data_IF_066797553058
#
_entry.id   IF_066797553058
#
_cell.length_a   1.000
_cell.length_b   1.000
_cell.length_c   1.000
_cell.angle_alpha   90.00
_cell.angle_beta   90.00
_cell.angle_gamma   90.00
#
_symmetry.space_group_name_H-M   'P 1'
#
loop_
_entity.id
_entity.type
_entity.pdbx_description
1 polymer ?
#
# COMPACT_ATOMS: atom_id res chain seq x y z
N UNK A 1 17.95 1.12 -3.80
CA UNK A 1 17.84 0.89 -2.56
C UNK A 1 19.25 0.92 -1.59
N UNK A 2 18.92 1.70 -0.42
CA UNK A 2 20.19 2.08 0.22
C UNK A 2 20.13 1.18 1.23
N UNK A 3 21.77 0.21 1.62
CA UNK A 3 21.92 -0.36 2.99
C UNK A 3 22.16 -0.16 3.83
N UNK A 4 22.29 -0.10 5.53
CA UNK A 4 22.79 0.23 6.43
C UNK A 4 23.31 -0.44 7.13
N UNK A 5 24.74 -0.42 7.43
CA UNK A 5 25.58 -1.45 7.80
C UNK A 5 25.14 -1.95 9.42
N UNK A 6 24.89 -0.77 9.98
CA UNK A 6 24.50 -1.02 11.61
C UNK A 6 22.88 0.01 12.05
N UNK A 7 21.99 -0.85 12.90
CA UNK A 7 21.20 -0.03 13.50
C UNK A 7 21.62 1.41 13.79
N UNK A 8 22.52 1.62 14.28
CA UNK A 8 22.67 3.10 14.77
C UNK A 8 23.23 4.16 13.99
N UNK A 9 23.24 3.76 12.97
CA UNK A 9 23.40 4.33 11.33
C UNK A 9 22.36 4.99 10.81
N UNK A 10 20.69 4.64 11.54
CA UNK A 10 19.72 5.19 11.36
C UNK A 10 18.74 6.48 11.67
N UNK A 11 19.70 6.71 13.07
CA UNK A 11 20.17 7.76 13.79
C UNK A 11 20.30 9.30 13.48
N UNK A 12 20.96 8.87 12.60
CA UNK A 12 21.81 10.11 12.25
C UNK A 12 20.98 10.73 10.84
N UNK A 13 20.02 10.08 10.59
CA UNK A 13 18.92 10.06 9.12
C UNK A 13 17.57 10.84 9.43
N UNK A 14 17.30 10.66 10.34
CA UNK A 14 15.89 11.41 10.94
C UNK A 14 15.98 12.76 10.47
N UNK A 15 14.83 12.71 9.93
CA UNK A 15 14.51 14.67 9.07
C UNK A 15 14.86 14.43 7.18
N UNK A 16 15.95 13.27 7.09
CA UNK A 16 16.14 13.21 5.73
C UNK A 16 15.21 12.28 4.86
N UNK A 17 15.39 11.97 3.61
CA UNK A 17 14.78 11.25 2.32
C UNK A 17 15.31 10.02 2.65
N UNK A 18 15.05 9.28 2.57
CA UNK A 18 16.09 7.52 2.43
C UNK A 18 15.37 6.89 1.52
N UNK A 19 14.60 7.42 0.39
CA UNK A 19 14.13 6.76 -0.73
C UNK A 19 12.84 6.56 -1.14
N UNK A 20 12.94 6.95 -2.43
CA UNK A 20 11.36 6.83 -2.79
C UNK A 20 11.31 4.98 -3.58
N UNK A 21 10.36 4.43 -3.87
CA UNK A 21 9.99 3.08 -4.07
C UNK A 21 9.24 3.77 -5.29
N UNK A 22 9.55 2.58 -6.09
CA UNK A 22 8.57 2.59 -7.79
C UNK A 22 7.91 2.39 -7.66
N UNK A 23 6.77 2.69 -8.59
CA UNK A 23 5.46 2.71 -8.97
C UNK A 23 4.94 1.15 -8.83
N UNK A 24 3.78 0.94 -8.26
CA UNK A 24 3.11 0.07 -8.19
C UNK A 24 1.85 -0.58 -8.56
N UNK A 25 1.29 -1.34 -9.32
CA UNK A 25 0.24 -0.96 -10.05
C UNK A 25 -0.54 -2.17 -8.41
N UNK A 26 -1.98 -1.20 -8.56
CA UNK A 26 -2.81 -1.89 -6.97
C UNK A 26 -4.11 -2.38 -8.05
N UNK A 27 -4.05 -3.80 -8.15
CA UNK A 27 -4.55 -4.97 -9.02
C UNK A 27 -5.99 -4.93 -8.17
N UNK A 28 -6.90 -5.30 -8.79
CA UNK A 28 -8.63 -5.87 -8.30
C UNK A 28 -8.30 -6.91 -6.88
N UNK A 29 -7.05 -7.47 -7.43
CA UNK A 29 -6.95 -8.82 -6.34
C UNK A 29 -6.13 -8.66 -5.24
N UNK A 30 -5.15 -7.13 -5.38
CA UNK A 30 -5.18 -6.41 -4.01
C UNK A 30 -5.77 -5.92 -2.88
N UNK A 31 -7.08 -5.58 -3.63
CA UNK A 31 -8.10 -4.76 -3.03
C UNK A 31 -8.79 -5.73 -2.10
N UNK A 32 -9.41 -7.32 -2.75
CA UNK A 32 -9.94 -8.13 -2.80
C UNK A 32 -9.67 -8.94 -1.35
N UNK A 33 -8.56 -9.01 -1.62
CA UNK A 33 -7.52 -9.72 -0.62
C UNK A 33 -7.17 -8.98 0.72
N UNK A 34 -7.48 -7.72 0.39
CA UNK A 34 -7.30 -6.53 1.88
C UNK A 34 -9.06 -6.75 2.38
N UNK A 35 -9.91 -6.55 1.85
CA UNK A 35 -10.77 -6.57 2.34
C UNK A 35 -11.23 -7.95 2.80
N UNK A 36 -10.93 -8.78 2.48
CA UNK A 36 -11.20 -10.12 3.08
C UNK A 36 -10.16 -10.09 4.63
N UNK A 37 -9.39 -9.58 4.37
CA UNK A 37 -7.98 -9.54 5.57
C UNK A 37 -8.79 -8.83 6.99
N UNK A 38 -9.32 -7.76 6.53
CA UNK A 38 -10.06 -6.52 7.15
C UNK A 38 -11.32 -6.86 7.55
N UNK A 39 -11.84 -7.67 6.92
CA UNK A 39 -13.61 -7.94 7.02
C UNK A 39 -14.01 -6.73 5.95
N UNK A 40 -13.56 -5.89 5.96
CA UNK A 40 -14.06 -4.46 4.98
C UNK A 40 -14.89 -5.37 3.56
N UNK A 41 -15.56 -5.65 3.39
CA UNK A 41 -16.01 -6.00 2.41
C UNK A 41 -17.22 -5.02 1.70
N UNK A 42 -17.38 -3.52 1.67
CA UNK A 42 -18.21 -2.93 0.83
C UNK A 42 -17.83 -3.26 -0.33
N UNK A 43 -18.74 -2.84 -0.98
CA UNK A 43 -19.48 -2.61 -2.32
C UNK A 43 -18.40 -2.05 -3.56
N UNK A 44 -18.32 -1.10 -3.05
CA UNK A 44 -17.35 -0.09 -3.56
C UNK A 44 -15.97 -0.96 -3.63
N UNK A 45 -15.43 -1.68 -2.93
CA UNK A 45 -14.21 -2.38 -2.92
C UNK A 45 -14.21 -3.47 -3.84
N UNK A 46 -15.03 -4.02 -3.49
CA UNK A 46 -15.11 -5.73 -4.33
C UNK A 46 -16.15 -6.04 -5.32
N UNK A 47 -16.74 -5.11 -5.51
CA UNK A 47 -17.96 -5.27 -6.89
C UNK A 47 -17.34 -3.89 -7.59
N UNK A 48 -17.27 -4.12 -8.75
CA UNK A 48 -16.70 -3.03 -9.83
C UNK A 48 -17.61 -2.08 -10.76
N UNK A 49 -18.41 -3.58 -10.90
CA UNK A 49 -19.45 -2.91 -11.64
C UNK A 49 -20.48 -2.12 -11.01
N UNK A 50 -21.03 -2.37 -9.73
CA UNK A 50 -21.82 -1.49 -8.95
C UNK A 50 -20.80 -0.49 -8.17
N UNK A 51 -19.73 -0.30 -8.25
CA UNK A 51 -18.74 0.67 -8.20
C UNK A 51 -18.73 1.22 -9.19
N UNK A 52 -18.53 1.17 -10.09
CA UNK A 52 -18.77 2.28 -11.40
C UNK A 52 -19.63 2.84 -11.82
N UNK A 53 -21.05 2.14 -10.97
CA UNK A 53 -22.80 2.87 -11.10
C UNK A 53 -22.90 3.66 -9.76
N UNK A 54 -21.83 3.85 -8.82
CA UNK A 54 -22.14 4.27 -7.72
C UNK A 54 -22.45 5.59 -7.59
N UNK A 55 -22.62 6.71 -6.85
CA UNK A 55 -23.15 7.94 -6.74
C UNK A 55 -21.61 9.08 -7.60
#
# INVERSE_FOLDING_TARGET
MRTFAHLGDLALLVGQEIGRSDWVVVTQSNIDLFAQATGDEQWIHVDPARAAAGP
#
